data_IF_090951289184
#
_entry.id   IF_090951289184
#
_cell.length_a   1.000
_cell.length_b   1.000
_cell.length_c   1.000
_cell.angle_alpha   90.00
_cell.angle_beta   90.00
_cell.angle_gamma   90.00
#
_symmetry.space_group_name_H-M   'P 1'
#
loop_
_entity.id
_entity.type
_entity.pdbx_description
1 polymer ?
#
# COMPACT_ATOMS: atom_id res chain seq x y z
N UNK A 1 5.57 0.08 -31.17
CA UNK A 1 4.40 0.79 -30.70
C UNK A 1 3.67 1.58 -31.83
N UNK A 2 2.55 0.96 -32.22
CA UNK A 2 1.51 1.13 -33.30
C UNK A 2 1.15 2.99 -32.91
N UNK A 3 0.74 3.49 -33.77
CA UNK A 3 -0.31 5.08 -33.52
C UNK A 3 -1.18 4.94 -32.59
N UNK A 4 -1.80 3.83 -32.63
CA UNK A 4 -3.20 3.00 -31.89
C UNK A 4 -2.44 3.10 -30.16
N UNK A 5 -1.30 2.51 -29.32
CA UNK A 5 -1.26 2.31 -28.56
C UNK A 5 -0.96 3.77 -27.34
N UNK A 6 -0.38 4.63 -28.09
CA UNK A 6 -0.07 5.92 -27.75
C UNK A 6 -1.09 6.29 -27.30
N UNK A 7 -2.50 5.88 -27.80
CA UNK A 7 -3.81 6.80 -27.30
C UNK A 7 -4.86 5.95 -26.25
N UNK A 8 -4.11 4.90 -26.26
CA UNK A 8 -5.15 4.09 -24.89
C UNK A 8 -3.68 3.32 -24.54
N UNK A 9 -2.54 3.88 -23.14
CA UNK A 9 -1.85 3.02 -22.82
C UNK A 9 -2.14 2.31 -21.55
N UNK A 10 -1.79 1.02 -21.51
CA UNK A 10 -1.73 0.03 -20.99
C UNK A 10 -1.67 0.40 -19.87
N UNK A 11 -2.74 1.11 -18.71
CA UNK A 11 -2.04 1.53 -17.35
C UNK A 11 -2.22 0.43 -16.51
N UNK A 12 -2.75 -0.78 -16.34
CA UNK A 12 -2.18 -1.58 -15.63
C UNK A 12 -0.80 -2.11 -15.62
N UNK A 13 -0.04 -1.83 -16.75
CA UNK A 13 1.03 -2.52 -16.82
C UNK A 13 1.71 -1.89 -16.82
N UNK A 14 1.58 -0.23 -16.83
CA UNK A 14 2.14 0.99 -16.40
C UNK A 14 1.98 0.66 -14.75
N UNK A 15 0.80 0.76 -14.06
CA UNK A 15 1.09 0.63 -12.65
C UNK A 15 1.88 -0.44 -11.86
N UNK A 16 1.93 -1.48 -12.84
CA UNK A 16 2.39 -2.48 -11.87
C UNK A 16 3.41 -2.34 -12.08
N UNK A 17 4.53 -2.17 -12.95
CA UNK A 17 5.98 -1.46 -13.30
C UNK A 17 6.19 -0.47 -12.46
N UNK A 18 5.56 0.82 -11.22
CA UNK A 18 5.86 1.68 -10.62
C UNK A 18 6.52 1.25 -10.14
N UNK A 19 7.97 2.11 -9.63
CA UNK A 19 9.04 1.69 -8.36
C UNK A 19 8.62 1.97 -7.38
N UNK A 20 7.79 2.75 -7.29
CA UNK A 20 7.25 3.24 -5.85
C UNK A 20 6.11 1.96 -5.38
N UNK A 21 6.26 1.46 -4.11
CA UNK A 21 5.52 0.48 -3.29
C UNK A 21 3.83 1.15 -2.93
N UNK A 22 3.18 1.13 -3.90
CA UNK A 22 1.63 0.87 -4.06
C UNK A 22 0.36 -0.27 -4.21
N UNK A 23 -0.40 0.04 -3.34
CA UNK A 23 -1.48 -1.35 -3.65
C UNK A 23 -3.01 -0.66 -3.25
N UNK A 24 -3.47 -0.94 -4.08
CA UNK A 24 -4.98 -0.55 -4.33
C UNK A 24 -6.32 -1.05 -3.67
N UNK A 25 -6.91 -0.73 -3.13
CA UNK A 25 -7.73 -1.15 -2.00
C UNK A 25 -9.16 -0.63 -2.71
N UNK A 26 -10.56 -1.30 -2.58
CA UNK A 26 -11.96 -0.97 -2.60
C UNK A 26 -12.10 -0.30 -0.90
N UNK A 27 -12.98 0.67 -1.36
CA UNK A 27 -13.89 1.65 0.20
C UNK A 27 -13.86 0.40 1.25
N UNK A 28 -14.15 -0.84 1.21
CA UNK A 28 -14.18 -1.82 1.81
C UNK A 28 -12.48 -2.57 2.38
N UNK A 29 -11.88 -2.06 1.92
CA UNK A 29 -10.42 -2.35 1.94
C UNK A 29 -9.67 -3.91 1.37
N UNK A 30 -10.83 -4.37 0.54
CA UNK A 30 -10.30 -5.72 -0.19
C UNK A 30 -9.09 -5.08 -1.45
N UNK A 31 -8.06 -5.95 -1.45
CA UNK A 31 -6.81 -5.37 -2.35
C UNK A 31 -7.26 -6.09 -3.89
N UNK A 32 -7.30 -5.48 -4.75
CA UNK A 32 -7.55 -5.42 -6.21
C UNK A 32 -6.25 -5.44 -6.94
N UNK A 33 -5.21 -4.45 -6.51
CA UNK A 33 -4.12 -4.34 -7.64
C UNK A 33 -2.80 -4.00 -6.38
N UNK A 34 -1.56 -4.44 -7.09
CA UNK A 34 -0.46 -3.93 -5.53
C UNK A 34 1.13 -3.93 -7.20
N UNK A 35 1.58 -3.06 -6.90
CA UNK A 35 2.66 -2.95 -7.91
C UNK A 35 3.54 -3.89 -7.40
N UNK A 36 4.74 -4.69 -8.67
CA UNK A 36 5.51 -5.44 -8.20
C UNK A 36 7.03 -5.08 -7.57
N UNK A 37 7.12 -3.90 -7.36
CA UNK A 37 7.90 -3.70 -6.40
C UNK A 37 7.57 -3.63 -4.72
N UNK A 38 6.17 -3.23 -4.53
CA UNK A 38 5.48 -3.96 -3.32
C UNK A 38 5.61 -5.31 -2.81
N UNK A 39 5.24 -6.49 -3.79
CA UNK A 39 4.97 -7.45 -4.02
C UNK A 39 6.57 -8.42 -3.85
N UNK A 40 7.54 -7.37 -3.97
CA UNK A 40 9.03 -7.80 -3.93
C UNK A 40 9.42 -7.75 -2.39
N UNK A 41 8.85 -6.21 -1.60
CA UNK A 41 9.56 -5.80 -0.39
C UNK A 41 8.53 -6.81 0.43
N UNK A 42 7.45 -7.37 0.85
CA UNK A 42 6.57 -8.10 1.33
C UNK A 42 6.83 -9.63 1.62
N UNK A 43 7.33 -9.72 -0.19
CA UNK A 43 7.89 -11.27 -0.10
C UNK A 43 6.15 -12.23 -0.65
N UNK A 44 5.25 -11.15 -0.95
CA UNK A 44 3.75 -11.98 -0.99
C UNK A 44 3.87 -11.56 -2.73
N UNK A 45 2.98 -13.28 -3.05
CA UNK A 45 2.43 -12.74 -4.51
C UNK A 45 1.24 -12.11 -4.71
N UNK A 46 0.97 -11.88 -6.18
CA UNK A 46 -0.45 -11.10 -6.13
C UNK A 46 -1.35 -11.85 -6.08
N UNK A 47 -1.60 -13.36 -6.45
CA UNK A 47 -2.54 -14.20 -6.24
C UNK A 47 -2.99 -14.39 -5.11
N UNK A 48 -1.92 -14.59 -4.17
CA UNK A 48 -2.52 -14.30 -2.33
C UNK A 48 -2.78 -13.59 -1.95
N UNK A 49 -2.55 -12.04 -2.21
CA UNK A 49 -3.51 -11.32 -1.57
C UNK A 49 -4.64 -10.55 -2.65
N UNK A 50 -4.68 -10.46 -3.90
CA UNK A 50 -5.79 -9.75 -4.65
C UNK A 50 -7.32 -10.60 -3.85
N UNK A 51 -8.02 -9.81 -3.60
CA UNK A 51 -9.28 -10.16 -2.97
C UNK A 51 -9.19 -10.74 -1.53
N UNK A 52 -8.12 -10.50 -0.87
CA UNK A 52 -8.65 -10.23 0.70
C UNK A 52 -8.50 -9.13 0.84
N UNK A 53 -8.83 -8.53 2.30
CA UNK A 53 -8.67 -7.50 3.02
C UNK A 53 -7.28 -7.22 3.56
N UNK A 54 -6.71 -5.64 3.30
CA UNK A 54 -5.39 -5.12 3.39
C UNK A 54 -4.89 -5.51 4.56
N UNK A 55 -5.64 -5.36 6.14
CA UNK A 55 -5.12 -6.06 7.50
C UNK A 55 -5.11 -7.09 7.64
N UNK A 56 -5.56 -8.46 7.04
CA UNK A 56 -5.21 -9.40 6.55
C UNK A 56 -4.21 -10.36 5.94
N UNK A 57 -3.96 -9.18 4.52
CA UNK A 57 -2.96 -9.42 4.04
C UNK A 57 -1.76 -9.22 4.70
N UNK A 58 -1.31 -8.27 5.70
CA UNK A 58 -0.29 -7.66 6.35
C UNK A 58 -0.86 -7.31 7.53
N UNK A 59 -0.61 -8.15 8.48
CA UNK A 59 -0.87 -8.23 9.47
C UNK A 59 0.15 -7.72 10.52
N UNK A 60 0.29 -7.16 11.31
CA UNK A 60 0.76 -6.23 12.99
C UNK A 60 1.86 -7.30 13.36
N UNK A 61 2.90 -7.12 13.74
CA UNK A 61 3.84 -8.18 14.21
C UNK A 61 3.38 -8.46 15.66
N UNK A 62 3.15 -9.86 15.32
CA UNK A 62 2.50 -10.61 16.48
C UNK A 62 3.55 -10.40 17.88
N UNK A 63 4.64 -10.60 17.84
CA UNK A 63 5.60 -10.38 18.70
C UNK A 63 6.00 -9.02 19.41
N UNK A 64 5.30 -8.20 18.79
CA UNK A 64 5.40 -6.52 19.50
C UNK A 64 3.71 -6.26 19.65
N UNK A 65 3.72 -6.31 20.69
CA UNK A 65 2.48 -6.06 21.69
C UNK A 65 1.72 -4.33 21.39
N UNK A 66 3.20 -3.31 21.05
CA UNK A 66 2.74 -2.13 20.85
C UNK A 66 2.75 -1.82 19.19
N UNK A 67 2.84 -2.27 18.56
CA UNK A 67 2.20 -2.60 17.17
C UNK A 67 1.09 -1.91 17.11
N UNK A 68 0.71 -1.22 15.72
CA UNK A 68 -0.07 -0.08 15.51
C UNK A 68 -0.07 -0.07 14.26
N UNK A 69 -0.04 -0.75 13.47
CA UNK A 69 0.53 -0.33 12.04
C UNK A 69 -1.30 -0.33 11.10
N UNK A 70 -1.83 -2.06 11.69
CA UNK A 70 -2.95 -2.08 11.39
C UNK A 70 -4.69 -0.98 11.65
N UNK A 71 -4.39 -0.59 12.93
CA UNK A 71 -4.99 0.38 13.20
C UNK A 71 -4.90 1.75 12.75
N UNK A 72 -3.88 2.24 12.33
CA UNK A 72 -3.21 3.40 11.61
C UNK A 72 -3.62 2.90 10.53
N UNK A 73 -3.23 2.32 9.44
CA UNK A 73 -3.92 2.04 8.07
C UNK A 73 -5.49 1.87 7.73
N UNK A 74 -5.71 1.31 9.06
CA UNK A 74 -7.11 1.45 9.17
C UNK A 74 -7.88 2.78 9.41
N UNK A 75 -7.84 3.45 9.92
CA UNK A 75 -8.05 4.73 10.29
C UNK A 75 -8.01 5.72 9.45
N UNK A 76 -6.90 6.17 8.34
CA UNK A 76 -6.72 6.44 7.35
C UNK A 76 -7.22 5.98 6.22
N UNK A 77 -7.79 5.07 5.79
CA UNK A 77 -8.23 4.59 4.92
C UNK A 77 -9.56 5.08 5.28
N UNK A 78 -10.21 4.82 6.30
CA UNK A 78 -11.68 5.28 6.80
C UNK A 78 -11.77 7.04 6.38
N UNK A 79 -10.82 7.71 7.00
CA UNK A 79 -10.66 9.08 6.72
C UNK A 79 -11.04 9.19 5.12
N UNK A 80 -9.75 8.64 4.20
CA UNK A 80 -10.47 8.94 2.96
C UNK A 80 -11.19 8.37 2.41
N UNK A 81 -12.38 7.29 2.55
CA UNK A 81 -13.16 7.09 1.84
C UNK A 81 -14.86 8.16 2.67
N UNK A 82 -14.36 8.41 4.07
CA UNK A 82 -15.69 9.19 4.60
C UNK A 82 -14.90 10.87 4.09
N UNK A 83 -13.81 11.44 3.74
CA UNK A 83 -14.12 12.61 3.18
C UNK A 83 -13.54 13.37 1.92
N UNK A 84 -13.03 11.87 0.95
CA UNK A 84 -12.61 11.87 -0.45
C UNK A 84 -11.25 12.64 -0.20
N UNK A 85 -10.48 12.90 0.87
CA UNK A 85 -9.50 13.30 0.77
C UNK A 85 -7.78 12.94 0.76
N UNK A 86 -7.02 12.95 0.21
CA UNK A 86 -5.65 12.41 0.60
C UNK A 86 -5.34 12.59 2.00
N UNK A 87 -4.96 11.40 2.46
CA UNK A 87 -4.55 11.34 3.75
C UNK A 87 -2.78 11.31 4.02
N UNK A 88 -2.33 11.80 4.77
CA UNK A 88 -0.90 11.56 4.57
C UNK A 88 -0.17 11.74 6.14
N UNK A 89 -0.21 10.19 6.30
CA UNK A 89 0.46 10.05 7.77
C UNK A 89 1.44 10.43 8.48
N UNK A 90 2.46 10.49 9.35
CA UNK A 90 3.66 10.50 9.92
C UNK A 90 4.44 9.19 9.61
N UNK A 91 5.62 9.29 9.58
CA UNK A 91 6.01 7.86 9.46
C UNK A 91 5.83 6.49 10.57
N UNK A 92 5.65 6.02 10.33
CA UNK A 92 5.31 4.43 10.56
C UNK A 92 6.40 3.35 11.14
N UNK A 93 6.24 2.59 12.13
CA UNK A 93 7.18 1.84 12.13
C UNK A 93 6.02 0.77 11.91
N UNK A 94 7.03 -0.64 11.35
CA UNK A 94 6.33 -1.29 11.40
C UNK A 94 7.07 -1.98 10.87
N UNK A 95 7.34 -3.89 11.53
CA UNK A 95 8.23 -4.71 11.32
C UNK A 95 7.94 -5.79 10.08
N UNK A 96 8.67 -6.09 9.00
CA UNK A 96 8.91 -7.00 7.88
C UNK A 96 9.43 -8.24 8.83
N UNK A 97 8.75 -9.14 7.95
CA UNK A 97 9.62 -10.96 7.95
C UNK A 97 10.22 -10.83 6.85
N UNK A 98 11.15 -11.11 7.24
CA UNK A 98 12.26 -11.98 5.93
C UNK A 98 12.16 -13.65 5.91
N UNK A 99 12.75 -13.83 4.61
CA UNK A 99 12.56 -15.31 4.36
C UNK A 99 13.01 -16.19 5.52
N UNK A 100 13.44 -15.51 6.53
CA UNK A 100 13.51 -16.78 7.53
C UNK A 100 13.20 -16.44 8.59
N UNK A 101 12.03 -15.94 8.57
CA UNK A 101 10.97 -15.87 9.75
C UNK A 101 11.13 -14.48 10.76
N UNK A 102 12.19 -13.92 10.47
CA UNK A 102 12.76 -12.73 11.66
C UNK A 102 12.40 -11.48 11.25
N UNK A 103 11.83 -10.90 11.76
CA UNK A 103 11.19 -9.34 11.95
C UNK A 103 12.11 -8.31 11.93
N UNK A 104 12.23 -7.61 10.80
CA UNK A 104 13.09 -6.43 10.82
C UNK A 104 12.50 -5.36 10.73
N UNK A 105 13.15 -4.51 11.98
CA UNK A 105 11.81 -2.98 11.73
C UNK A 105 12.69 -2.16 10.69
N UNK A 106 11.31 -1.90 10.13
CA UNK A 106 11.50 -1.03 9.19
C UNK A 106 10.47 0.54 9.51
N UNK A 107 10.56 1.26 8.76
CA UNK A 107 9.89 2.98 8.76
C UNK A 107 9.38 3.02 7.24
N UNK A 108 8.05 3.21 7.51
CA UNK A 108 7.55 3.81 6.30
C UNK A 108 6.56 5.04 6.33
N UNK A 109 6.66 6.41 5.22
CA UNK A 109 6.04 7.12 4.91
C UNK A 109 4.85 6.60 4.42
N UNK A 110 3.45 6.39 4.88
CA UNK A 110 2.50 5.90 4.40
C UNK A 110 1.54 7.26 3.96
N UNK A 111 0.89 7.04 2.70
CA UNK A 111 -0.61 8.24 1.62
C UNK A 111 -1.43 6.69 1.54
N UNK A 112 -2.80 7.71 1.71
CA UNK A 112 -3.89 7.15 1.21
C UNK A 112 -4.47 8.03 0.44
N UNK A 113 -5.12 8.08 -0.88
CA UNK A 113 -5.33 8.78 -2.00
C UNK A 113 -6.65 8.13 -2.61
N UNK A 114 -7.87 9.12 -2.76
CA UNK A 114 -9.15 8.39 -3.50
C UNK A 114 -9.40 8.50 -4.71
N UNK A 115 -9.61 7.44 -5.61
CA UNK A 115 -9.58 7.20 -6.69
C UNK A 115 -11.67 7.54 -6.67
N UNK A 116 -11.63 8.00 -7.89
CA UNK A 116 -13.30 8.42 -8.07
C UNK A 116 -13.13 7.79 -9.61
N UNK A 117 -14.90 7.42 -9.97
CA UNK A 117 -15.14 7.02 -11.08
C UNK A 117 -15.52 8.25 -11.89
N UNK A 118 -16.35 7.97 -13.33
CA UNK A 118 -16.62 9.43 -13.95
C UNK A 118 -17.81 9.88 -13.65
N UNK A 119 -18.66 9.49 -12.11
CA UNK A 119 -19.67 10.09 -11.92
C UNK A 119 -19.76 10.57 -10.32
N UNK A 120 -18.64 10.93 -9.94
CA UNK A 120 -17.73 11.28 -8.70
C UNK A 120 -17.48 10.25 -7.61
N UNK A 121 -17.90 9.13 -7.66
CA UNK A 121 -17.93 8.10 -6.92
C UNK A 121 -16.80 7.58 -6.30
N UNK A 122 -16.35 7.21 -4.91
CA UNK A 122 -15.03 6.61 -4.83
C UNK A 122 -15.07 5.19 -4.67
N UNK A 123 -14.54 4.69 -5.79
CA UNK A 123 -14.26 3.40 -6.18
C UNK A 123 -12.98 3.01 -5.72
N UNK A 124 -11.64 3.60 -5.07
CA UNK A 124 -11.03 2.88 -4.97
C UNK A 124 -9.95 4.11 -4.04
N UNK A 125 -8.95 3.00 -3.10
CA UNK A 125 -8.08 3.81 -2.36
C UNK A 125 -6.65 3.41 -2.50
N UNK A 126 -5.85 4.22 -3.39
CA UNK A 126 -4.49 4.32 -3.47
C UNK A 126 -3.94 4.24 -2.03
N UNK A 127 -3.17 3.13 -1.71
CA UNK A 127 -2.15 3.44 -0.48
C UNK A 127 -0.84 3.20 -0.68
N UNK A 128 -0.23 4.21 -0.50
CA UNK A 128 1.45 3.85 -0.75
C UNK A 128 2.11 4.01 0.66
N UNK A 129 3.70 2.82 0.42
CA UNK A 129 4.28 3.20 1.58
C UNK A 129 5.50 3.25 1.08
N UNK A 130 6.37 4.78 0.85
CA UNK A 130 7.74 4.16 1.15
C UNK A 130 8.26 4.10 2.21
N UNK A 131 9.41 3.18 1.93
CA UNK A 131 10.25 2.92 3.03
C UNK A 131 11.43 3.79 2.88
N UNK A 132 11.84 4.33 4.07
CA UNK A 132 11.92 5.63 5.00
C UNK A 132 13.42 5.37 5.95
N UNK A 133 14.02 3.56 6.14
CA UNK A 133 14.58 3.36 7.17
C UNK A 133 15.66 4.21 7.01
N UNK A 134 16.13 4.14 5.64
CA UNK A 134 17.59 4.53 5.90
C UNK A 134 17.61 6.08 6.09
N UNK A 135 16.60 6.93 6.00
CA UNK A 135 16.53 8.52 6.59
C UNK A 135 16.61 7.85 8.39
N UNK A 136 16.05 7.23 8.47
CA UNK A 136 15.69 7.52 9.93
C UNK A 136 16.36 6.90 10.94
N UNK A 137 17.45 5.66 10.47
CA UNK A 137 18.81 5.08 10.82
C UNK A 137 19.56 6.11 10.59
N UNK A 138 19.93 6.60 9.80
CA UNK A 138 21.11 7.41 9.26
C UNK A 138 21.35 9.29 9.90
N UNK A 139 20.83 8.75 10.66
CA UNK A 139 20.81 10.36 11.33
C UNK A 139 20.96 10.77 13.33
N UNK A 140 22.09 9.29 13.24
CA UNK A 140 23.13 8.66 14.54
C UNK A 140 23.90 10.17 14.41
#
# INVERSE_FOLDING_TARGET
>A
MSSSDARNPDFQKIFESLPNQYIIVTPDRTIVAATDSFLASTGKSREGIVGMDILEAFPDNPDNPDAKGTEILRSSIERVVETGKIDILPPVRYDIENSDGIFEPRWFQPLNAPAFDGDGKLVYVLHGAEDITAQMTSKS
#
